data_IF_515236327238
#
_entry.id   IF_515236327238
#
_cell.length_a   1.000
_cell.length_b   1.000
_cell.length_c   1.000
_cell.angle_alpha   90.00
_cell.angle_beta   90.00
_cell.angle_gamma   90.00
#
_symmetry.space_group_name_H-M   'P 1'
#
loop_
_entity.id
_entity.type
_entity.pdbx_description
1 polymer ?
#
# COMPACT_ATOMS: atom_id res chain seq x y z
N UNK A 1 12.87 -15.61 6.38
CA UNK A 1 13.42 -15.03 7.68
C UNK A 1 11.75 -14.02 8.06
N UNK A 2 11.37 -14.19 9.20
CA UNK A 2 10.17 -12.97 9.70
C UNK A 2 10.29 -12.16 11.13
N UNK A 3 10.75 -10.71 10.83
CA UNK A 3 10.55 -9.96 11.61
C UNK A 3 9.77 -9.67 12.49
N UNK A 4 10.34 -10.38 14.40
CA UNK A 4 9.20 -10.39 15.24
C UNK A 4 9.00 -8.79 15.61
N UNK A 5 7.56 -8.26 16.48
CA UNK A 5 7.47 -6.91 16.94
C UNK A 5 8.46 -6.24 17.27
N UNK A 6 9.24 -6.73 18.37
CA UNK A 6 10.85 -6.15 18.80
C UNK A 6 11.67 -5.70 17.90
N UNK A 7 11.82 -6.75 16.80
CA UNK A 7 12.72 -6.23 15.55
C UNK A 7 12.02 -5.16 15.14
N UNK A 8 10.83 -5.38 14.42
CA UNK A 8 10.07 -4.37 13.98
C UNK A 8 10.28 -2.86 14.48
N UNK A 9 9.83 -2.59 15.85
CA UNK A 9 10.19 -1.54 16.46
C UNK A 9 11.64 -0.92 16.78
N UNK A 10 12.81 -1.74 16.75
CA UNK A 10 14.13 -1.44 17.19
C UNK A 10 14.54 -0.90 15.25
N UNK A 11 14.11 -1.30 14.55
CA UNK A 11 14.70 -1.20 13.01
C UNK A 11 13.94 0.37 12.49
N UNK A 12 11.99 0.29 13.39
CA UNK A 12 11.54 1.68 12.90
C UNK A 12 12.37 2.88 13.77
N UNK A 13 12.80 2.52 15.08
CA UNK A 13 13.35 3.66 15.76
C UNK A 13 15.18 3.77 15.26
N UNK A 14 15.43 3.01 14.73
CA UNK A 14 17.06 2.69 14.43
C UNK A 14 16.87 3.94 12.91
N UNK A 15 15.23 3.86 12.41
CA UNK A 15 15.08 4.59 10.98
C UNK A 15 15.80 3.87 9.97
N UNK A 16 16.02 2.51 9.74
CA UNK A 16 16.37 1.79 8.62
C UNK A 16 14.36 1.42 8.02
N UNK A 17 13.49 1.44 9.03
CA UNK A 17 12.21 1.18 8.45
C UNK A 17 10.95 2.49 8.84
N UNK A 18 10.86 2.87 7.98
CA UNK A 18 9.71 4.14 8.04
C UNK A 18 8.40 4.01 8.05
N UNK A 19 7.43 4.33 8.94
CA UNK A 19 5.94 3.86 8.66
C UNK A 19 5.38 5.29 9.12
N UNK A 20 4.83 5.90 8.34
CA UNK A 20 4.24 7.42 8.54
C UNK A 20 2.95 7.53 8.15
N UNK A 21 2.08 7.71 8.74
CA UNK A 21 1.50 7.53 9.98
C UNK A 21 1.41 6.29 10.84
N UNK A 22 2.63 5.71 11.92
CA UNK A 22 1.97 4.43 12.41
C UNK A 22 0.84 4.44 13.33
N UNK A 23 0.26 3.71 13.44
CA UNK A 23 -0.87 3.33 13.79
C UNK A 23 -1.00 3.13 15.51
N UNK A 24 -1.52 3.18 16.16
CA UNK A 24 -1.61 2.85 17.79
C UNK A 24 -1.53 1.36 17.65
N UNK A 25 -1.32 0.59 18.55
CA UNK A 25 -1.40 -0.68 18.30
C UNK A 25 -0.78 -1.83 17.41
N UNK A 26 -0.39 -1.08 15.93
CA UNK A 26 0.01 -1.15 15.07
C UNK A 26 0.73 -3.02 15.11
N UNK A 27 1.99 -2.39 15.52
CA UNK A 27 2.93 -3.68 15.46
C UNK A 27 2.03 -4.83 16.11
N UNK A 28 2.34 -5.84 15.55
CA UNK A 28 1.77 -7.19 16.26
C UNK A 28 3.21 -8.11 15.57
N UNK A 29 3.13 -9.41 16.55
CA UNK A 29 4.05 -9.98 17.27
C UNK A 29 5.02 -10.71 16.09
N UNK A 30 4.41 -10.54 14.54
CA UNK A 30 5.53 -10.37 13.55
C UNK A 30 5.08 -10.10 12.86
N UNK A 31 4.33 -8.76 12.79
CA UNK A 31 3.15 -7.92 11.29
C UNK A 31 3.39 -6.82 11.73
N UNK A 32 3.05 -5.49 11.07
CA UNK A 32 2.53 -4.07 11.06
C UNK A 32 1.09 -3.99 10.25
N UNK A 33 -0.45 -3.92 11.32
CA UNK A 33 -1.38 -3.78 10.78
C UNK A 33 -1.40 -2.19 9.66
N UNK A 34 -1.97 -2.14 8.68
CA UNK A 34 -2.40 -1.17 7.97
C UNK A 34 -3.73 -0.66 7.62
N UNK A 35 -3.82 0.66 7.38
CA UNK A 35 -5.22 1.29 7.05
C UNK A 35 -4.99 1.70 5.60
N UNK A 36 -6.49 1.52 5.63
CA UNK A 36 -6.90 1.39 4.17
C UNK A 36 -7.07 3.28 4.20
N UNK A 37 -6.19 3.85 2.70
CA UNK A 37 -6.49 4.84 2.48
C UNK A 37 -7.91 5.06 1.68
N UNK A 38 -8.24 6.19 1.65
CA UNK A 38 -9.00 7.13 1.38
C UNK A 38 -9.41 7.07 -0.70
N UNK A 39 -7.87 6.79 -1.20
CA UNK A 39 -8.16 7.17 -2.60
C UNK A 39 -8.51 5.71 -3.40
N UNK A 40 -9.10 5.68 -4.20
CA UNK A 40 -9.00 4.27 -4.93
C UNK A 40 -9.43 4.58 -6.80
N UNK A 41 -8.56 3.82 -7.36
CA UNK A 41 -8.38 3.70 -8.86
C UNK A 41 -9.84 3.01 -9.51
N UNK A 42 -10.48 3.67 -10.53
CA UNK A 42 -11.92 2.90 -10.69
C UNK A 42 -11.16 2.84 -12.62
N UNK A 43 -11.73 1.97 -13.06
CA UNK A 43 -11.46 1.66 -14.48
C UNK A 43 -12.41 1.82 -15.50
N UNK A 44 -12.41 2.70 -16.16
CA UNK A 44 -13.64 3.25 -17.33
C UNK A 44 -14.08 2.12 -18.59
N UNK A 45 -14.65 0.48 -17.67
CA UNK A 45 -14.70 -0.45 -18.59
C UNK A 45 -15.23 -0.20 -20.45
N UNK A 46 -16.04 1.00 -20.49
CA UNK A 46 -16.59 0.98 -21.37
C UNK A 46 -15.74 1.39 -22.63
N UNK A 47 -14.61 1.85 -22.75
CA UNK A 47 -14.00 2.37 -23.78
C UNK A 47 -12.88 0.77 -24.46
N UNK A 48 -12.32 0.19 -23.94
CA UNK A 48 -11.44 -0.80 -24.71
C UNK A 48 -12.21 -2.17 -24.40
N UNK A 49 -11.77 -3.04 -25.02
CA UNK A 49 -12.73 -4.39 -25.22
C UNK A 49 -11.48 -5.78 -23.81
N UNK A 50 -10.21 -4.85 -24.03
CA UNK A 50 -9.08 -5.70 -23.22
C UNK A 50 -8.01 -4.78 -22.46
N UNK A 51 -7.08 -5.45 -21.93
CA UNK A 51 -5.96 -4.46 -21.70
C UNK A 51 -4.86 -5.01 -22.58
N UNK A 52 -4.15 -4.58 -22.65
CA UNK A 52 -2.34 -4.78 -23.47
C UNK A 52 -1.32 -4.40 -23.11
N UNK A 53 -0.94 -4.66 -22.05
CA UNK A 53 0.35 -4.26 -21.67
C UNK A 53 1.67 -3.80 -22.11
N UNK A 54 1.69 -3.74 -23.17
CA UNK A 54 2.69 -3.24 -24.20
C UNK A 54 2.37 -1.82 -24.62
N UNK A 55 0.76 -1.47 -24.32
CA UNK A 55 0.24 -0.36 -24.99
C UNK A 55 0.05 0.55 -23.77
N UNK A 56 0.40 1.92 -23.82
CA UNK A 56 0.04 2.86 -23.08
C UNK A 56 -1.77 3.35 -22.75
N UNK A 57 -2.22 3.21 -22.27
CA UNK A 57 -3.44 3.74 -21.34
C UNK A 57 -3.85 4.97 -20.30
N UNK A 58 -3.17 5.96 -20.37
CA UNK A 58 -3.41 7.42 -19.40
C UNK A 58 -5.07 7.50 -18.73
N UNK A 59 -5.28 7.57 -19.38
CA UNK A 59 -6.77 7.64 -18.91
C UNK A 59 -7.52 5.80 -18.58
N UNK A 60 -6.70 5.36 -18.52
CA UNK A 60 -7.44 4.11 -18.08
C UNK A 60 -8.17 3.62 -16.89
N UNK A 61 -7.75 5.00 -15.97
CA UNK A 61 -8.40 4.29 -14.48
C UNK A 61 -7.99 5.74 -14.17
N UNK A 62 -9.41 6.07 -12.96
CA UNK A 62 -9.76 7.58 -12.83
C UNK A 62 -9.41 7.47 -10.70
N UNK A 63 -8.83 8.81 -10.64
CA UNK A 63 -8.92 8.77 -9.03
C UNK A 63 -10.17 9.35 -8.80
N UNK A 64 -10.24 8.49 -8.05
CA UNK A 64 -11.51 8.73 -6.80
C UNK A 64 -11.53 9.04 -5.24
N UNK A 65 -11.87 9.81 -4.32
CA UNK A 65 -11.79 10.39 -2.77
C UNK A 65 -13.12 9.66 -2.75
#
# INVERSE_FOLDING_TARGET
MVLSDRTIRTEIEAGNLAIDPLGPDAVQPASVDLRLGHQFRVFRNSMIPYIDVKQDYPDLTELVE
#
